data_IF_498854466262
#
_entry.id   IF_498854466262
#
_cell.length_a   1.000
_cell.length_b   1.000
_cell.length_c   1.000
_cell.angle_alpha   90.00
_cell.angle_beta   90.00
_cell.angle_gamma   90.00
#
_symmetry.space_group_name_H-M   'P 1'
#
loop_
_entity.id
_entity.type
_entity.pdbx_description
1 polymer ?
#
# COMPACT_ATOMS: atom_id res chain seq x y z
N UNK A 1 -15.00 33.11 5.43
CA UNK A 1 -15.31 32.49 4.09
C UNK A 1 -14.10 31.09 3.97
N UNK A 2 -14.14 30.04 4.33
CA UNK A 2 -13.32 28.95 4.05
C UNK A 2 -13.86 27.80 3.36
N UNK A 3 -13.76 27.88 2.33
CA UNK A 3 -13.94 26.92 1.51
C UNK A 3 -13.91 25.28 2.56
N UNK A 4 -15.06 24.28 2.39
CA UNK A 4 -14.89 23.13 3.20
C UNK A 4 -14.41 21.86 2.37
N UNK A 5 -13.98 22.05 1.22
CA UNK A 5 -13.11 20.67 0.43
C UNK A 5 -11.98 20.39 0.30
N UNK A 6 -11.64 20.24 1.63
CA UNK A 6 -10.40 19.07 2.16
C UNK A 6 -10.66 17.66 2.96
N UNK A 7 -11.52 17.00 2.48
CA UNK A 7 -11.51 15.86 3.44
C UNK A 7 -10.31 14.83 3.43
N UNK A 8 -9.57 14.68 4.53
CA UNK A 8 -8.11 14.49 4.13
C UNK A 8 -8.42 13.25 3.56
N UNK A 9 -7.38 13.05 2.29
CA UNK A 9 -6.94 11.72 1.99
C UNK A 9 -7.12 10.46 2.84
N UNK A 10 -8.16 9.25 2.54
CA UNK A 10 -8.32 8.44 3.61
C UNK A 10 -6.78 7.19 2.91
N UNK A 11 -5.80 7.02 4.04
CA UNK A 11 -4.60 6.46 3.44
C UNK A 11 -4.63 4.65 3.89
N UNK A 12 -4.75 3.46 3.59
CA UNK A 12 -4.32 2.49 4.35
C UNK A 12 -2.91 1.96 4.04
N UNK A 13 -2.70 1.42 5.40
CA UNK A 13 -1.00 1.24 4.89
C UNK A 13 -0.40 0.25 6.45
N UNK A 14 0.80 -0.07 5.87
CA UNK A 14 1.50 -0.57 7.66
C UNK A 14 3.04 -0.08 6.58
N UNK A 15 3.85 0.05 8.32
CA UNK A 15 5.05 -0.09 8.17
C UNK A 15 6.13 -0.78 8.82
N UNK A 16 7.09 -1.26 8.64
CA UNK A 16 7.82 -2.14 9.79
C UNK A 16 9.22 -1.26 9.90
N UNK A 17 9.59 -0.66 10.98
CA UNK A 17 11.09 -0.24 11.74
C UNK A 17 11.76 -1.62 11.77
N UNK A 18 12.86 -1.75 10.97
CA UNK A 18 13.62 -2.47 11.24
C UNK A 18 14.87 -2.51 12.81
N UNK A 19 15.35 -3.24 13.20
CA UNK A 19 16.43 -3.79 14.29
C UNK A 19 17.38 -3.24 13.82
N UNK A 20 18.34 -3.58 12.85
CA UNK A 20 19.47 -3.40 12.09
C UNK A 20 18.67 -2.71 10.38
N UNK A 21 19.62 -2.02 9.86
CA UNK A 21 19.42 -1.65 8.40
C UNK A 21 19.50 -2.67 7.48
N UNK A 22 18.89 -2.81 6.46
CA UNK A 22 18.82 -4.05 5.90
C UNK A 22 19.17 -3.88 4.01
N UNK A 23 20.36 -4.37 4.12
CA UNK A 23 20.97 -3.81 2.55
C UNK A 23 20.60 -4.76 1.69
N UNK A 24 20.05 -6.23 1.87
CA UNK A 24 19.49 -6.88 0.62
C UNK A 24 18.14 -6.81 0.38
N UNK A 25 18.05 -6.51 -1.09
CA UNK A 25 17.01 -5.99 -1.81
C UNK A 25 15.93 -7.37 -2.07
N UNK A 26 16.32 -8.37 -1.44
CA UNK A 26 15.66 -9.75 -1.42
C UNK A 26 14.72 -9.94 -0.45
N UNK A 27 15.66 -9.59 0.47
CA UNK A 27 14.79 -9.28 2.20
C UNK A 27 13.63 -8.07 1.77
N UNK A 28 14.05 -7.02 1.52
CA UNK A 28 13.16 -6.13 1.21
C UNK A 28 11.95 -6.33 0.19
N UNK A 29 12.06 -6.85 -0.81
CA UNK A 29 11.12 -7.40 -1.31
C UNK A 29 10.50 -8.56 -0.79
N UNK A 30 10.62 -9.11 0.22
CA UNK A 30 9.45 -9.83 1.11
C UNK A 30 8.90 -9.35 2.25
N UNK A 31 9.70 -8.67 2.61
CA UNK A 31 9.33 -7.40 3.63
C UNK A 31 8.23 -6.65 2.86
N UNK A 32 8.39 -6.05 2.01
CA UNK A 32 7.29 -5.46 0.64
C UNK A 32 5.75 -6.05 0.46
N UNK A 33 6.59 -7.65 -0.04
CA UNK A 33 5.04 -8.38 -0.19
C UNK A 33 4.44 -8.76 1.30
N UNK A 34 4.71 -8.87 2.43
CA UNK A 34 4.16 -9.44 3.57
C UNK A 34 3.69 -8.22 3.83
N UNK A 35 3.92 -6.90 3.75
CA UNK A 35 2.82 -5.71 3.91
C UNK A 35 1.87 -5.05 3.70
N UNK A 36 2.17 -5.45 1.75
CA UNK A 36 0.99 -5.65 1.02
C UNK A 36 -0.18 -6.30 1.02
N UNK A 37 0.14 -7.78 1.66
CA UNK A 37 -1.09 -8.96 2.18
C UNK A 37 -2.01 -7.99 3.41
N UNK A 38 -1.18 -7.80 4.24
CA UNK A 38 -1.52 -6.78 4.99
C UNK A 38 -2.35 -5.86 4.51
N UNK A 39 -2.20 -4.71 3.97
CA UNK A 39 -2.76 -4.17 3.06
C UNK A 39 -3.82 -4.20 2.90
N UNK A 40 -3.81 -5.44 1.56
CA UNK A 40 -5.34 -6.28 0.81
C UNK A 40 -6.07 -6.52 2.27
N UNK A 41 -5.44 -7.35 2.88
CA UNK A 41 -6.23 -8.16 4.34
C UNK A 41 -7.15 -6.52 4.45
N UNK A 42 -6.61 -5.65 4.84
CA UNK A 42 -7.39 -4.59 5.57
C UNK A 42 -8.50 -3.89 4.75
N UNK A 43 -7.81 -3.60 3.22
CA UNK A 43 -8.69 -3.45 2.31
C UNK A 43 -10.22 -4.03 2.38
N UNK A 44 -10.12 -5.53 1.92
CA UNK A 44 -11.19 -6.53 2.00
C UNK A 44 -11.93 -6.25 3.25
N UNK A 45 -11.51 -6.13 4.65
CA UNK A 45 -12.21 -6.10 5.68
C UNK A 45 -13.14 -4.98 5.79
N UNK A 46 -12.23 -4.15 5.09
CA UNK A 46 -13.14 -2.08 5.15
C UNK A 46 -14.15 -2.50 4.27
N UNK A 47 -14.61 -3.35 3.08
CA UNK A 47 -14.83 -3.48 1.65
C UNK A 47 -14.32 -2.47 0.85
N UNK A 48 -13.06 -2.30 0.61
CA UNK A 48 -13.04 -0.85 -0.46
C UNK A 48 -11.66 -1.57 -0.92
N UNK A 49 -11.71 -0.85 -2.62
CA UNK A 49 -10.48 -1.42 -3.63
C UNK A 49 -9.76 -0.52 -3.45
N UNK A 50 -8.22 -0.41 -4.03
CA UNK A 50 -7.65 0.76 -3.73
C UNK A 50 -6.75 0.88 -5.33
N UNK A 51 -6.35 2.07 -6.06
CA UNK A 51 -5.93 2.69 -7.00
C UNK A 51 -4.30 2.45 -7.22
N UNK A 52 -3.81 3.12 -6.16
CA UNK A 52 -2.64 3.44 -5.60
C UNK A 52 -1.85 2.49 -4.67
N UNK A 53 -0.73 2.18 -5.13
CA UNK A 53 0.51 1.34 -4.05
C UNK A 53 1.21 2.45 -4.18
N UNK A 54 1.65 2.63 -2.69
CA UNK A 54 2.86 3.66 -2.58
C UNK A 54 3.94 2.18 -1.43
N UNK A 55 5.33 2.64 -1.92
CA UNK A 55 6.29 2.19 -0.74
C UNK A 55 6.90 3.27 -0.82
N UNK A 56 7.22 3.44 1.16
CA UNK A 56 7.94 4.69 2.03
C UNK A 56 9.40 3.93 2.32
N UNK A 57 10.39 4.28 1.92
CA UNK A 57 12.01 3.92 2.23
C UNK A 57 12.16 4.68 3.04
N UNK A 58 12.79 4.35 4.88
CA UNK A 58 13.45 5.77 5.53
C UNK A 58 14.80 4.96 5.40
N UNK A 59 16.27 5.87 5.53
CA UNK A 59 17.41 5.44 5.36
C UNK A 59 17.95 5.86 7.02
N UNK A 60 19.35 5.61 7.35
CA UNK A 60 19.95 5.32 8.60
C UNK A 60 19.94 7.06 8.65
N UNK A 61 20.33 7.61 8.06
CA UNK A 61 20.20 9.82 8.25
C UNK A 61 19.22 10.09 8.22
N UNK A 62 17.98 9.22 8.35
CA UNK A 62 16.53 9.57 8.94
C UNK A 62 16.10 10.13 7.06
N UNK A 63 16.23 10.20 6.32
CA UNK A 63 16.01 10.58 4.39
C UNK A 63 14.61 9.74 4.09
N UNK A 64 13.87 10.10 3.69
CA UNK A 64 12.68 9.62 3.47
C UNK A 64 12.63 9.36 1.56
N UNK A 65 12.15 8.24 1.56
CA UNK A 65 12.22 8.18 0.13
C UNK A 65 10.50 7.34 -0.23
N UNK A 66 9.85 7.63 -1.66
CA UNK A 66 8.35 7.48 -1.88
C UNK A 66 8.39 7.13 -3.07
N UNK A 67 7.94 5.94 -3.31
CA UNK A 67 7.67 5.59 -5.34
C UNK A 67 5.93 5.23 -4.65
N UNK A 68 5.04 5.37 -6.10
CA UNK A 68 4.26 5.00 -6.24
C UNK A 68 3.70 4.20 -7.21
N UNK A 69 3.37 3.23 -7.51
CA UNK A 69 2.76 2.11 -8.68
C UNK A 69 1.40 2.11 -9.08
N UNK A 70 0.43 2.51 -9.85
CA UNK A 70 -1.24 2.73 -9.89
C UNK A 70 -1.48 1.40 -10.78
N UNK A 71 -2.40 1.09 -10.39
CA UNK A 71 -3.36 0.04 -11.56
C UNK A 71 -4.14 1.19 -12.40
N UNK A 72 -4.76 0.45 -13.52
CA UNK A 72 -5.96 1.17 -14.44
C UNK A 72 -7.18 1.47 -13.61
N UNK A 73 -7.71 0.50 -12.47
CA UNK A 73 -8.66 0.12 -11.78
C UNK A 73 -8.41 0.05 -10.60
N UNK A 74 -8.71 0.30 -9.49
CA UNK A 74 -9.16 -0.17 -7.82
C UNK A 74 -9.29 -1.36 -7.87
N UNK A 75 -8.83 -2.04 -7.09
CA UNK A 75 -8.80 -3.25 -6.66
C UNK A 75 -8.38 -3.99 -5.47
N UNK A 76 -8.96 -4.62 -5.15
CA UNK A 76 -8.37 -5.93 -3.74
C UNK A 76 -8.30 -7.06 -3.87
N UNK A 77 -7.91 -7.65 -5.22
CA UNK A 77 -6.80 -8.78 -5.30
C UNK A 77 -5.31 -8.38 -5.22
N UNK A 78 -4.91 -9.38 -4.27
CA UNK A 78 -3.89 -9.13 -3.36
C UNK A 78 -2.75 -9.66 -4.59
N UNK A 79 -2.47 -9.95 -5.48
CA UNK A 79 -1.78 -10.28 -5.92
C UNK A 79 -1.44 -9.04 -6.82
N UNK A 80 -2.11 -8.39 -7.79
CA UNK A 80 -2.36 -7.05 -7.76
C UNK A 80 -1.44 -6.06 -7.19
N UNK A 81 -2.00 -6.09 -5.98
CA UNK A 81 -1.39 -5.31 -5.01
C UNK A 81 0.07 -5.38 -4.45
N UNK A 82 0.11 -6.42 -4.62
CA UNK A 82 1.61 -7.04 -4.16
C UNK A 82 2.40 -6.93 -5.59
N UNK A 83 1.83 -6.94 -6.74
CA UNK A 83 2.86 -6.44 -8.05
C UNK A 83 2.87 -5.37 -7.85
N UNK A 84 2.29 -4.37 -7.73
CA UNK A 84 2.70 -2.85 -7.92
C UNK A 84 3.18 -2.72 -6.51
N UNK A 85 3.01 -3.09 -5.32
CA UNK A 85 4.21 -2.76 -4.59
C UNK A 85 5.65 -3.12 -4.66
N UNK A 86 5.73 -3.70 -5.38
CA UNK A 86 7.19 -4.25 -5.61
C UNK A 86 7.94 -3.32 -7.26
N UNK A 87 6.73 -3.23 -7.95
CA UNK A 87 7.63 -2.25 -8.93
C UNK A 87 7.40 -0.81 -8.42
N UNK A 88 6.85 -0.21 -7.41
CA UNK A 88 7.32 0.60 -6.29
C UNK A 88 8.30 0.71 -5.44
N UNK A 89 8.55 -0.45 -5.33
CA UNK A 89 9.87 -1.07 -4.44
C UNK A 89 11.38 -0.69 -5.21
N UNK A 90 11.08 -1.45 -6.71
CA UNK A 90 12.01 -1.22 -7.50
C UNK A 90 12.22 0.00 -8.42
N UNK A 91 11.72 0.93 -8.04
CA UNK A 91 12.16 2.38 -8.43
C UNK A 91 12.49 2.91 -7.09
N UNK A 92 11.81 2.85 -6.11
CA UNK A 92 12.32 3.34 -4.90
C UNK A 92 13.87 2.67 -4.69
N UNK A 93 14.26 1.72 -4.61
CA UNK A 93 15.66 1.52 -4.49
C UNK A 93 16.64 1.94 -6.28
N UNK A 94 15.98 2.01 -6.93
CA UNK A 94 16.77 2.76 -7.89
C UNK A 94 17.20 4.16 -8.24
N UNK A 95 16.09 4.53 -7.36
CA UNK A 95 16.49 6.18 -7.31
C UNK A 95 17.43 6.34 -6.08
N UNK A 96 17.96 5.53 -5.09
CA UNK A 96 18.51 5.31 -3.91
C UNK A 96 18.53 3.93 -3.28
N UNK A 97 20.08 3.02 -3.95
CA UNK A 97 19.73 1.74 -3.14
C UNK A 97 20.49 1.62 -1.26
N UNK A 98 19.85 0.55 -0.83
CA UNK A 98 19.98 0.24 0.49
C UNK A 98 21.37 0.97 0.75
N UNK A 99 21.51 0.65 2.57
CA UNK A 99 20.83 0.30 3.62
C UNK A 99 19.15 0.96 3.74
N UNK A 100 18.28 0.24 4.30
CA UNK A 100 17.16 0.85 4.53
C UNK A 100 16.56 0.33 5.95
N UNK A 101 15.81 1.27 6.97
CA UNK A 101 15.94 1.49 8.45
C UNK A 101 14.09 0.83 8.20
N UNK A 102 13.56 1.69 7.88
CA UNK A 102 12.03 1.18 7.69
C UNK A 102 11.65 0.80 6.36
N UNK A 103 10.51 0.21 5.94
CA UNK A 103 9.79 -0.08 4.89
C UNK A 103 8.21 -0.05 5.24
N UNK A 104 7.24 1.01 3.66
CA UNK A 104 6.15 0.81 4.75
C UNK A 104 5.31 0.65 3.10
N UNK A 105 4.24 0.01 3.10
CA UNK A 105 3.38 -0.11 1.94
C UNK A 105 1.68 0.34 2.46
N UNK A 106 1.65 1.61 1.76
CA UNK A 106 0.21 2.06 1.69
C UNK A 106 -0.43 2.35 0.47
N UNK A 107 -1.91 2.33 0.62
CA UNK A 107 -2.69 2.58 -0.41
C UNK A 107 -3.57 3.86 -0.42
N UNK A 108 -3.80 4.28 -1.30
CA UNK A 108 -4.93 5.41 -1.21
C UNK A 108 -5.82 5.51 -3.23
N UNK A 109 -6.51 6.19 -3.47
CA UNK A 109 -7.47 6.26 -4.55
C UNK A 109 -8.64 5.11 -4.46
N UNK A 110 -8.80 5.12 -3.07
CA UNK A 110 -9.76 4.12 -2.24
C UNK A 110 -11.21 3.96 -2.92
N UNK A 111 -12.14 3.17 -3.13
CA UNK A 111 -13.25 2.86 -3.48
C UNK A 111 -14.13 1.98 -2.95
N UNK A 112 -15.52 2.04 -2.83
CA UNK A 112 -16.13 0.59 -2.26
C UNK A 112 -15.59 -0.59 -3.13
N UNK A 113 -15.67 -1.14 -2.44
CA UNK A 113 -15.49 -2.79 -2.83
C UNK A 113 -16.90 -3.07 -3.39
N UNK A 114 -16.77 -3.91 -4.83
CA UNK A 114 -18.19 -4.33 -5.36
C UNK A 114 -18.79 -5.31 -4.59
N UNK A 115 -19.65 -4.81 -3.38
CA UNK A 115 -20.33 -5.91 -2.15
C UNK A 115 -21.42 -6.42 -3.10
N UNK A 116 -21.04 -7.32 -3.52
CA UNK A 116 -22.27 -8.49 -3.92
C UNK A 116 -23.57 -8.40 -2.88
N UNK A 117 -24.13 -7.16 -2.53
CA UNK A 117 -25.54 -7.37 -1.72
C UNK A 117 -26.51 -8.26 -2.04
N UNK A 118 -26.15 -9.49 -1.45
CA UNK A 118 -27.55 -10.72 -1.39
C UNK A 118 -28.82 -9.63 -1.14
N UNK A 119 -29.47 -10.05 -2.84
CA UNK A 119 -31.06 -9.61 -2.55
C UNK A 119 -31.42 -10.19 -1.22
N UNK A 120 -32.20 -9.52 -0.13
CA UNK A 120 -32.76 -9.85 0.55
C UNK A 120 -34.07 -10.70 0.31
N UNK A 121 -33.65 -12.53 0.80
CA UNK A 121 -34.62 -13.34 0.17
C UNK A 121 -36.14 -12.75 0.32
N UNK A 122 -36.78 -13.24 -0.67
CA UNK A 122 -38.15 -12.87 -0.75
C UNK A 122 -38.89 -13.04 0.67
N UNK A 123 -40.21 -12.27 1.08
CA UNK A 123 -40.93 -12.74 1.85
C UNK A 123 -41.92 -14.11 1.27
N UNK A 124 -41.89 -15.07 2.87
CA UNK A 124 -43.18 -15.91 2.41
C UNK A 124 -44.17 -15.95 1.88
#
# INVERSE_FOLDING_TARGET
>A
EVDPSSSPAVTIGHERTFTDDIDDPEVLASHAERLAVRVTERLRRDGRGAGTVTVKLRYPDFQIQSRAASAEMATDDEAEIIRLAQVALGRALADRPPPVRLLGVSVTRLVPGAQLSLPPAPPA
#
